data_IF_929555009800
#
_entry.id   IF_929555009800
#
_cell.length_a   1.000
_cell.length_b   1.000
_cell.length_c   1.000
_cell.angle_alpha   90.00
_cell.angle_beta   90.00
_cell.angle_gamma   90.00
#
_symmetry.space_group_name_H-M   'P 1'
#
loop_
_entity.id
_entity.type
_entity.pdbx_description
1 polymer ?
#
# COMPACT_ATOMS: atom_id res chain seq x y z
N UNK A 1 -34.29 38.23 -25.42
CA UNK A 1 -33.73 36.56 -25.64
C UNK A 1 -32.35 36.34 -24.86
N UNK A 2 -32.19 36.13 -24.13
CA UNK A 2 -30.84 35.97 -23.41
C UNK A 2 -30.60 35.15 -23.75
N UNK A 3 -29.07 34.94 -24.29
CA UNK A 3 -28.29 33.63 -24.37
C UNK A 3 -27.71 33.55 -23.01
N UNK A 4 -28.43 33.06 -22.33
CA UNK A 4 -27.59 32.43 -20.94
C UNK A 4 -25.89 31.71 -20.68
N UNK A 5 -25.13 32.48 -20.63
CA UNK A 5 -23.68 31.54 -20.59
C UNK A 5 -23.72 30.39 -19.90
N UNK A 6 -23.93 29.67 -20.37
CA UNK A 6 -23.45 28.21 -19.75
C UNK A 6 -21.95 28.39 -19.10
N UNK A 7 -21.33 28.81 -18.17
CA UNK A 7 -20.15 28.62 -17.58
C UNK A 7 -20.51 27.20 -16.39
N UNK A 8 -20.42 26.06 -17.43
CA UNK A 8 -19.95 24.64 -17.01
C UNK A 8 -18.64 24.83 -16.94
N UNK A 9 -18.16 25.29 -15.69
CA UNK A 9 -17.02 25.15 -15.25
C UNK A 9 -16.72 23.14 -15.26
N UNK A 10 -16.33 22.86 -16.59
CA UNK A 10 -15.91 21.14 -16.74
C UNK A 10 -14.57 21.18 -16.00
N UNK A 11 -15.13 20.67 -14.58
CA UNK A 11 -13.84 19.56 -13.69
C UNK A 11 -13.13 19.19 -15.59
N UNK A 12 -11.56 18.97 -15.52
CA UNK A 12 -10.83 18.67 -16.63
C UNK A 12 -11.23 17.23 -16.50
N UNK A 13 -11.66 16.29 -17.21
CA UNK A 13 -11.98 14.71 -17.16
C UNK A 13 -10.40 13.88 -16.83
N UNK A 14 -9.66 14.47 -17.56
CA UNK A 14 -7.91 13.86 -17.08
C UNK A 14 -7.41 13.91 -15.83
N UNK A 15 -8.19 14.88 -14.84
CA UNK A 15 -7.65 14.79 -13.55
C UNK A 15 -8.48 14.02 -12.76
N UNK A 16 -9.53 13.49 -13.13
CA UNK A 16 -10.60 12.75 -12.12
C UNK A 16 -9.88 11.72 -12.67
N UNK A 17 -9.41 11.06 -13.86
CA UNK A 17 -9.10 9.75 -13.95
C UNK A 17 -7.80 9.13 -13.55
N UNK A 18 -7.33 10.33 -13.77
CA UNK A 18 -5.82 10.43 -13.44
C UNK A 18 -5.02 9.90 -11.47
N UNK A 19 -6.68 10.84 -10.84
CA UNK A 19 -6.37 10.40 -9.01
C UNK A 19 -7.24 9.27 -8.95
N UNK A 20 -8.30 8.77 -9.43
CA UNK A 20 -8.65 7.62 -9.43
C UNK A 20 -7.92 6.44 -9.61
N UNK A 21 -6.86 6.35 -10.98
CA UNK A 21 -5.99 5.25 -10.82
C UNK A 21 -4.66 5.80 -9.62
N UNK A 22 -4.54 6.42 -9.54
CA UNK A 22 -3.28 6.52 -7.95
C UNK A 22 -3.88 6.03 -7.19
N UNK A 23 -5.26 6.56 -6.87
CA UNK A 23 -6.01 5.63 -5.72
C UNK A 23 -6.01 4.64 -5.74
N UNK A 24 -6.24 4.05 -6.71
CA UNK A 24 -5.98 2.90 -6.47
C UNK A 24 -4.95 1.85 -6.91
N UNK A 25 -3.90 2.26 -7.06
CA UNK A 25 -2.53 2.50 -7.58
C UNK A 25 -1.90 2.55 -5.79
N UNK A 26 -2.36 3.19 -4.82
CA UNK A 26 -2.12 3.23 -3.44
C UNK A 26 -3.18 2.37 -2.49
N UNK A 27 -3.82 1.92 -3.35
CA UNK A 27 -4.89 0.79 -2.18
C UNK A 27 -4.00 -0.70 -2.70
N UNK A 28 -4.21 -1.17 -3.74
CA UNK A 28 -3.41 -2.12 -4.21
C UNK A 28 -1.71 -2.34 -3.67
N UNK A 29 -1.09 -1.28 -3.49
CA UNK A 29 0.73 -1.52 -3.05
C UNK A 29 0.17 -1.48 -1.60
N UNK A 30 -0.80 -0.58 -0.98
CA UNK A 30 -1.30 -1.00 0.54
C UNK A 30 -1.16 -2.78 1.16
N UNK A 31 -2.17 -2.89 0.04
CA UNK A 31 -2.87 -4.50 0.21
C UNK A 31 -1.76 -5.54 -0.18
N UNK A 32 -0.82 -5.14 -0.93
CA UNK A 32 0.47 -5.95 -1.41
C UNK A 32 1.05 -5.73 -0.13
N UNK A 33 1.46 -4.64 0.42
CA UNK A 33 2.69 -4.69 1.38
C UNK A 33 2.18 -5.48 2.69
N UNK A 34 0.54 -5.31 3.40
CA UNK A 34 0.25 -6.00 4.38
C UNK A 34 0.13 -8.18 3.84
N UNK A 35 0.31 -7.92 2.75
CA UNK A 35 0.25 -9.48 2.26
C UNK A 35 2.00 -9.92 2.47
N UNK A 36 2.67 -9.14 1.93
CA UNK A 36 4.45 -9.32 2.37
C UNK A 36 5.05 -9.63 4.10
N UNK A 37 3.89 -8.32 4.42
CA UNK A 37 4.05 -8.35 6.23
C UNK A 37 3.79 -9.83 6.34
N UNK A 38 2.48 -10.42 6.04
CA UNK A 38 2.18 -11.73 7.25
C UNK A 38 3.42 -13.27 6.21
N UNK A 39 3.68 -12.67 5.05
CA UNK A 39 4.73 -13.96 4.43
C UNK A 39 5.99 -14.07 5.33
N UNK A 40 7.02 -12.37 5.58
CA UNK A 40 7.63 -12.44 6.08
C UNK A 40 7.58 -12.86 7.43
N UNK A 41 6.38 -12.83 8.41
CA UNK A 41 6.20 -13.18 9.57
C UNK A 41 5.87 -14.47 9.48
N UNK A 42 5.55 -15.21 9.17
CA UNK A 42 5.54 -17.20 8.81
C UNK A 42 7.06 -17.31 8.45
N UNK A 43 7.60 -16.80 7.97
CA UNK A 43 9.08 -16.99 7.46
C UNK A 43 9.56 -17.12 9.20
N UNK A 44 9.68 -16.15 9.81
CA UNK A 44 10.21 -15.69 11.30
C UNK A 44 9.95 -16.72 11.91
N UNK A 45 8.66 -16.96 12.05
CA UNK A 45 7.94 -17.93 13.00
C UNK A 45 8.41 -19.40 12.64
N UNK A 46 8.56 -19.52 11.35
CA UNK A 46 9.35 -20.92 11.07
C UNK A 46 10.58 -21.12 11.72
N UNK A 47 11.54 -20.02 11.04
CA UNK A 47 12.78 -20.17 11.62
C UNK A 47 12.92 -20.33 13.13
N UNK A 48 12.16 -19.13 13.69
CA UNK A 48 12.11 -19.42 15.37
C UNK A 48 12.20 -21.08 15.86
N UNK A 49 10.68 -21.77 15.47
CA UNK A 49 10.54 -23.12 15.76
C UNK A 49 11.13 -23.92 15.05
N UNK A 50 12.13 -23.78 14.14
CA UNK A 50 13.26 -25.04 14.17
C UNK A 50 14.51 -24.13 14.93
N UNK A 51 14.47 -23.30 15.45
CA UNK A 51 15.97 -22.80 16.36
C UNK A 51 16.89 -22.12 15.10
N UNK A 52 16.45 -21.40 14.29
CA UNK A 52 17.31 -20.70 12.77
C UNK A 52 18.55 -19.94 13.53
N UNK A 53 19.12 -18.77 12.98
CA UNK A 53 19.97 -17.87 13.29
C UNK A 53 18.89 -16.80 13.93
N UNK A 54 19.70 -16.79 14.98
CA UNK A 54 18.49 -15.42 15.47
C UNK A 54 19.13 -14.24 15.22
N UNK A 55 20.45 -13.82 14.39
CA UNK A 55 20.67 -12.44 13.51
C UNK A 55 19.34 -12.35 12.54
N UNK A 56 19.49 -13.54 11.94
CA UNK A 56 18.21 -13.61 10.75
C UNK A 56 16.76 -13.35 11.33
N UNK A 57 16.31 -14.09 12.66
CA UNK A 57 15.58 -13.91 12.83
C UNK A 57 14.77 -12.28 13.40
N UNK A 58 15.46 -11.69 14.14
CA UNK A 58 16.00 -10.29 14.12
C UNK A 58 15.57 -9.29 13.05
N UNK A 59 16.36 -10.01 11.39
CA UNK A 59 16.35 -9.03 10.31
C UNK A 59 14.52 -9.04 9.78
N UNK A 60 14.21 -10.30 10.05
CA UNK A 60 12.97 -10.33 9.69
C UNK A 60 11.75 -9.76 10.69
N UNK A 61 12.05 -9.89 12.05
CA UNK A 61 11.60 -8.65 12.28
C UNK A 61 11.16 -7.66 12.15
N UNK A 62 12.09 -6.74 12.10
CA UNK A 62 12.57 -5.21 11.95
C UNK A 62 11.78 -5.07 10.56
N UNK A 63 11.83 -6.29 9.11
CA UNK A 63 11.23 -5.44 8.09
C UNK A 63 9.79 -6.11 8.16
N UNK A 64 9.59 -6.90 9.42
CA UNK A 64 7.72 -7.33 9.01
C UNK A 64 7.27 -6.13 9.64
N UNK A 65 7.90 -5.30 10.73
CA UNK A 65 7.63 -3.83 11.49
C UNK A 65 7.94 -2.51 10.37
N UNK A 66 8.87 -2.74 9.21
CA UNK A 66 8.71 -2.14 8.36
C UNK A 66 7.27 -2.34 7.55
N UNK A 67 7.45 -3.16 6.89
CA UNK A 67 5.92 -3.27 5.66
C UNK A 67 4.98 -3.07 6.77
N UNK A 68 4.29 -3.54 7.72
CA UNK A 68 3.02 -2.89 8.72
C UNK A 68 3.19 -1.30 8.68
N UNK A 69 4.36 -0.55 8.92
CA UNK A 69 4.28 0.75 9.01
C UNK A 69 3.93 1.32 7.52
N UNK A 70 4.60 0.36 6.72
CA UNK A 70 4.66 1.20 5.21
C UNK A 70 2.61 0.89 4.72
N UNK A 71 1.98 0.06 5.24
CA UNK A 71 0.79 -0.51 4.90
C UNK A 71 -0.14 0.17 5.33
N UNK A 72 0.09 1.02 6.54
CA UNK A 72 -0.76 1.68 7.23
C UNK A 72 -0.82 3.20 6.96
N UNK A 73 -0.16 3.82 6.06
CA UNK A 73 0.32 4.99 5.81
C UNK A 73 -0.70 5.40 4.57
#
# INVERSE_FOLDING_TARGET
MLIAANDHEQADPVTDETAMRRCAADGAVREWLDTQARVVTWWRDLLVESGGDPDLVATLDDHAAFLRGASAG
#
